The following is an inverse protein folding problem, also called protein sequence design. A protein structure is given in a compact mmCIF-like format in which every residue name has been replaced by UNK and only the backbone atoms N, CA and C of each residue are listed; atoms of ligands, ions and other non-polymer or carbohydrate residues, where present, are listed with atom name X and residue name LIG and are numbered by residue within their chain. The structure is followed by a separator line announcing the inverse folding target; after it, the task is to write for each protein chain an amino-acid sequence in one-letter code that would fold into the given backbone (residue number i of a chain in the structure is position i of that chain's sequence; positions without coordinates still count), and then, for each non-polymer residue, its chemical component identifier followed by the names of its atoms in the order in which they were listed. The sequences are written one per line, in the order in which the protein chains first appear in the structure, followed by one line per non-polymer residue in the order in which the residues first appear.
data_IF_967597313733
#
_entry.id   IF_967597313733
#
_cell.length_a   1.000
_cell.length_b   1.000
_cell.length_c   1.000
_cell.angle_alpha   90.00
_cell.angle_beta   90.00
_cell.angle_gamma   90.00
#
_symmetry.space_group_name_H-M   'P 1'
#
loop_
_entity.id
_entity.type
_entity.pdbx_description
1 polymer ?
#
# COMPACT_ATOMS: atom_id res chain seq x y z
N UNK A 1 -3.18 1.53 -18.51
CA UNK A 1 -2.55 1.11 -17.22
C UNK A 1 -3.72 1.81 -15.72
N UNK A 2 -4.34 1.48 -15.05
CA UNK A 2 -5.16 2.63 -14.24
C UNK A 2 -4.13 3.17 -12.92
N UNK A 3 -4.60 4.05 -12.89
CA UNK A 3 -3.96 4.55 -11.57
C UNK A 3 -4.32 4.63 -10.28
N UNK A 4 -4.06 4.38 -9.38
CA UNK A 4 -4.91 4.13 -8.21
C UNK A 4 -4.74 5.02 -7.14
N UNK A 5 -5.96 5.72 -6.91
CA UNK A 5 -5.95 7.23 -6.09
C UNK A 5 -5.87 6.60 -4.81
N UNK A 6 -4.75 7.38 -4.64
CA UNK A 6 -4.62 7.74 -2.67
C UNK A 6 -5.52 8.71 -1.90
N UNK A 7 -5.99 8.05 -1.00
CA UNK A 7 -6.99 9.31 0.04
C UNK A 7 -5.99 9.19 1.11
N UNK A 8 -5.48 10.49 1.84
CA UNK A 8 -5.12 11.11 2.93
C UNK A 8 -5.98 10.62 4.20
N UNK A 9 -5.75 9.90 4.82
CA UNK A 9 -6.40 9.92 6.20
C UNK A 9 -5.66 10.64 7.68
N UNK A 10 -6.29 10.54 8.59
CA UNK A 10 -6.03 11.73 9.61
C UNK A 10 -4.16 11.26 9.91
N UNK A 11 -3.44 12.18 9.98
CA UNK A 11 -2.32 11.89 10.48
C UNK A 11 -1.59 11.77 8.98
N UNK A 12 -0.72 11.20 8.96
CA UNK A 12 0.27 11.04 7.85
C UNK A 12 -0.07 9.87 6.65
N UNK A 13 -0.95 9.37 7.15
CA UNK A 13 -1.70 7.97 6.68
C UNK A 13 -1.99 7.84 5.18
N UNK A 14 -2.48 7.06 3.92
CA UNK A 14 -2.75 6.78 3.21
C UNK A 14 -3.35 5.90 2.76
N UNK A 15 -4.60 5.93 1.82
CA UNK A 15 -5.20 4.66 1.67
C UNK A 15 -5.48 4.60 0.61
N UNK A 16 -5.45 3.31 -0.31
CA UNK A 16 -6.28 3.35 -1.85
C UNK A 16 -7.16 1.89 -2.03
N UNK A 17 -8.63 2.31 -2.39
CA UNK A 17 -8.87 1.30 -2.67
C UNK A 17 -8.98 0.60 -4.33
N UNK A 18 -8.28 -0.49 -5.01
CA UNK A 18 -8.61 -0.55 -6.36
C UNK A 18 -9.01 -2.04 -6.29
N UNK A 19 -10.10 -2.01 -7.22
CA UNK A 19 -11.05 -3.47 -7.13
C UNK A 19 -11.43 -3.91 -5.64
N UNK A 20 -10.92 -5.34 -5.96
CA UNK A 20 -10.72 -6.16 -4.02
C UNK A 20 -9.75 -5.88 -3.08
N UNK A 21 -8.51 -5.20 -3.86
CA UNK A 21 -7.48 -4.74 -3.33
C UNK A 21 -7.62 -3.53 -1.99
N UNK A 22 -7.08 -3.93 -0.97
CA UNK A 22 -7.09 -2.18 0.03
C UNK A 22 -5.75 -2.10 0.26
N UNK A 23 -5.54 -0.62 -0.04
CA UNK A 23 -3.43 -0.33 0.04
C UNK A 23 -3.16 0.22 1.10
N UNK A 24 -2.30 0.11 2.00
CA UNK A 24 -2.56 1.14 2.92
C UNK A 24 -0.95 1.75 3.28
N UNK A 25 -0.69 2.76 3.23
CA UNK A 25 0.76 3.16 3.69
C UNK A 25 0.68 4.12 5.09
N UNK A 26 1.06 3.65 5.97
CA UNK A 26 1.24 4.58 7.59
C UNK A 26 2.69 5.34 8.14
N UNK A 27 3.00 6.39 8.36
CA UNK A 27 3.70 7.22 9.17
C UNK A 27 4.01 5.90 10.52
N UNK A 28 5.34 5.50 10.56
CA UNK A 28 5.63 4.71 12.05
C UNK A 28 6.58 5.53 12.57
N UNK A 29 7.08 6.97 12.20
CA UNK A 29 8.40 7.64 12.69
C UNK A 29 8.91 8.27 11.68
N UNK A 30 9.75 8.98 12.09
CA UNK A 30 10.49 10.04 11.31
C UNK A 30 11.39 8.97 10.02
N UNK A 31 11.11 9.74 8.93
CA UNK A 31 11.71 8.20 7.68
C UNK A 31 11.17 7.17 7.74
N UNK A 32 10.68 6.49 8.73
CA UNK A 32 9.52 4.96 8.61
C UNK A 32 8.54 5.09 8.11
N UNK A 33 8.11 4.84 7.08
CA UNK A 33 7.08 4.30 6.98
C UNK A 33 6.49 2.77 6.20
N UNK A 34 5.10 2.23 6.93
CA UNK A 34 4.69 0.82 7.13
C UNK A 34 3.91 0.65 5.53
N UNK A 35 3.90 -0.11 4.95
CA UNK A 35 2.88 -0.60 3.86
C UNK A 35 2.21 -1.92 3.87
N UNK A 36 0.83 -2.05 3.94
CA UNK A 36 0.33 -3.40 3.55
C UNK A 36 -0.47 -3.32 2.28
N UNK A 37 -1.03 -3.94 2.02
CA UNK A 37 -1.80 -4.46 1.39
C UNK A 37 -2.94 -6.25 1.15
N UNK A 38 -4.58 -5.32 1.30
CA UNK A 38 -5.14 -6.59 1.80
C UNK A 38 -6.05 -7.14 0.16
N UNK A 39 -6.23 -8.29 0.26
CA UNK A 39 -7.54 -8.27 -1.02
C UNK A 39 -7.97 -9.47 -0.75
N UNK A 40 -9.65 -9.22 -0.38
CA UNK A 40 -10.92 -9.76 0.38
C UNK A 40 -11.01 -9.96 1.47
N UNK A 41 -10.30 -8.65 1.91
CA UNK A 41 -10.53 -8.54 3.68
C UNK A 41 -9.11 -9.20 4.04
N UNK A 42 -8.35 -9.96 3.23
CA UNK A 42 -7.37 -11.05 3.67
C UNK A 42 -5.57 -10.56 3.71
N UNK A 43 -4.83 -10.60 4.30
CA UNK A 43 -3.45 -10.21 4.23
C UNK A 43 -2.83 -10.66 2.87
N UNK A 44 -2.37 -9.92 2.13
CA UNK A 44 -1.87 -9.99 0.78
C UNK A 44 -0.42 -9.66 0.79
N UNK A 45 0.00 -8.60 1.42
CA UNK A 45 1.32 -8.42 1.54
C UNK A 45 1.31 -7.71 2.56
N UNK A 46 2.13 -8.32 3.72
CA UNK A 46 2.36 -8.18 5.04
C UNK A 46 3.62 -8.43 5.78
N UNK A 47 4.39 -7.91 6.51
CA UNK A 47 5.63 -7.88 7.06
C UNK A 47 6.47 -7.16 5.96
N UNK A 48 6.22 -6.43 5.74
CA UNK A 48 7.09 -5.61 4.66
C UNK A 48 7.79 -4.79 5.52
N UNK A 49 9.38 -4.72 5.05
CA UNK A 49 9.88 -3.49 5.69
C UNK A 49 9.62 -2.58 5.30
N UNK A 50 10.24 -1.52 6.28
CA UNK A 50 9.90 -0.15 6.67
C UNK A 50 10.73 0.77 4.80
N UNK A 51 9.80 2.06 4.66
CA UNK A 51 10.37 2.50 3.77
C UNK A 51 10.74 3.80 4.15
N UNK A 52 11.48 4.53 3.22
CA UNK A 52 11.86 5.70 3.72
C UNK A 52 10.38 6.94 3.50
N UNK A 53 9.69 7.13 2.90
CA UNK A 53 9.08 7.94 2.11
C UNK A 53 7.92 7.71 1.77
N UNK A 54 6.55 8.37 2.03
CA UNK A 54 5.28 7.15 1.41
C UNK A 54 5.24 7.35 0.58
N UNK A 55 5.76 7.73 -0.93
CA UNK A 55 5.68 7.91 -1.96
C UNK A 55 6.32 6.52 -2.79
N UNK A 56 7.40 5.81 -2.09
CA UNK A 56 7.80 4.38 -2.14
C UNK A 56 7.03 3.70 -1.73
N UNK A 57 6.67 4.08 -0.91
CA UNK A 57 5.74 2.88 0.27
C UNK A 57 4.55 2.64 -0.62
N UNK A 58 3.93 3.27 -1.58
CA UNK A 58 2.79 3.75 -1.83
C UNK A 58 3.16 2.43 -3.14
N UNK A 59 4.41 2.62 -4.22
CA UNK A 59 4.89 2.07 -5.35
C UNK A 59 5.24 0.68 -4.93
N UNK A 60 5.64 0.68 -3.90
CA UNK A 60 5.69 -1.28 -3.52
C UNK A 60 4.33 -1.89 -3.42
N UNK A 61 3.19 -1.02 -2.71
CA UNK A 61 2.05 -1.27 -2.18
C UNK A 61 1.62 -1.61 -3.79
N UNK A 62 1.59 -1.12 -4.39
CA UNK A 62 0.98 -0.67 -6.04
C UNK A 62 1.84 -2.03 -6.43
N UNK A 63 3.24 -2.06 -6.81
CA UNK A 63 3.57 -3.34 -7.29
C UNK A 63 2.85 -4.82 -6.69
N UNK A 64 2.67 -4.80 -5.28
CA UNK A 64 2.29 -6.15 -5.00
C UNK A 64 0.82 -6.53 -5.89
N UNK A 65 -0.10 -5.45 -5.63
CA UNK A 65 -1.34 -6.03 -7.09
C UNK A 65 -0.57 -5.68 -8.19
N UNK A 66 -0.62 -5.39 -9.07
CA UNK A 66 0.25 -5.45 -9.82
C UNK A 66 0.86 -6.92 -10.13
N UNK A 67 1.58 -7.41 -9.36
CA UNK A 67 2.13 -8.77 -9.56
C UNK A 67 0.90 -10.07 -9.04
N UNK A 68 0.42 -9.27 -8.38
CA UNK A 68 -0.68 -10.31 -8.08
C UNK A 68 -2.06 -10.31 -9.15
N UNK A 69 -2.01 -9.64 -9.71
CA UNK A 69 -3.12 -9.75 -11.48
C UNK A 69 -2.41 -9.87 -11.96
N UNK A 70 -1.12 -10.03 -12.06
CA UNK A 70 -0.50 -10.61 -13.55
C UNK A 70 -0.37 -11.73 -13.31
N UNK A 71 0.40 -12.42 -11.71
CA UNK A 71 0.66 -14.15 -11.41
C UNK A 71 -0.50 -14.94 -11.28
N UNK A 72 -1.41 -14.55 -11.24
CA UNK A 72 -2.54 -15.50 -10.76
C UNK A 72 -3.22 -16.09 -11.62
#
# INVERSE_FOLDING_TARGET
MEKMNWTPESGDNFTAIYKNYILRVERMGPQKWWWAVYKDNEDLCYDNPFTRNAEYGKKLAEQCVRDDESGS
#
